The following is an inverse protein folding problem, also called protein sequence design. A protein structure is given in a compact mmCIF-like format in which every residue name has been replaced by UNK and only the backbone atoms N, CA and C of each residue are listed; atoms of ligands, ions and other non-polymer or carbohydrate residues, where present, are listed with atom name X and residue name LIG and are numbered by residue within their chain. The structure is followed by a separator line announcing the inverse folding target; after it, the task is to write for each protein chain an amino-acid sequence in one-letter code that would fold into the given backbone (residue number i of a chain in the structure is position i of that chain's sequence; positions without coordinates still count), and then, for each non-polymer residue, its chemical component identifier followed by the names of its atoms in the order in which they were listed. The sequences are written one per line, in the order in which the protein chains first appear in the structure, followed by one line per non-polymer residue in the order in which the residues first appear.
data_IF_229035935981
#
_entry.id   IF_229035935981
#
_cell.length_a   1.000
_cell.length_b   1.000
_cell.length_c   1.000
_cell.angle_alpha   90.00
_cell.angle_beta   90.00
_cell.angle_gamma   90.00
#
_symmetry.space_group_name_H-M   'P 1'
#
loop_
_entity.id
_entity.type
_entity.pdbx_description
1 polymer ?
#
# COMPACT_ATOMS: atom_id res chain seq x y z
N UNK A 1 87.82 28.16 3.75
CA UNK A 1 86.43 28.75 3.74
C UNK A 1 85.51 28.07 3.59
N UNK A 2 84.76 27.02 4.85
CA UNK A 2 83.97 25.66 4.16
C UNK A 2 82.63 26.86 4.75
N UNK A 3 81.39 26.80 3.99
CA UNK A 3 80.36 26.76 3.92
C UNK A 3 79.41 25.81 4.62
N UNK A 4 79.27 25.64 5.71
CA UNK A 4 77.97 24.78 6.26
C UNK A 4 76.89 24.65 5.72
N UNK A 5 76.18 24.26 4.93
CA UNK A 5 74.63 23.93 4.74
C UNK A 5 73.76 23.29 5.95
N UNK A 6 73.13 24.49 6.50
CA UNK A 6 71.87 23.92 7.64
C UNK A 6 70.92 23.03 6.48
N UNK A 7 70.56 22.11 6.45
CA UNK A 7 69.41 21.25 6.06
C UNK A 7 68.53 21.84 7.05
N UNK A 8 67.21 22.40 6.81
CA UNK A 8 66.05 22.63 7.38
C UNK A 8 65.31 21.38 7.38
N UNK A 9 65.25 20.35 7.95
CA UNK A 9 63.92 19.44 7.46
C UNK A 9 62.71 20.00 8.08
N UNK A 10 61.82 20.34 6.94
CA UNK A 10 60.00 20.53 7.09
C UNK A 10 59.75 19.34 7.13
N UNK A 11 59.03 19.09 8.36
CA UNK A 11 58.23 18.14 9.06
C UNK A 11 56.80 18.12 8.32
N UNK A 12 56.56 17.71 7.57
CA UNK A 12 55.20 18.31 6.86
C UNK A 12 54.26 16.76 7.44
N UNK A 13 53.70 17.83 8.52
CA UNK A 13 52.30 17.19 9.44
C UNK A 13 51.37 17.09 8.29
N UNK A 14 51.29 16.28 7.37
CA UNK A 14 49.86 15.73 7.22
C UNK A 14 48.94 15.68 7.85
N UNK A 15 48.68 15.89 8.41
CA UNK A 15 47.33 16.00 9.44
C UNK A 15 46.29 15.78 8.14
N UNK A 16 46.06 14.10 8.23
CA UNK A 16 44.62 13.40 7.34
C UNK A 16 43.49 13.64 8.20
N UNK A 17 42.82 14.49 8.26
CA UNK A 17 41.43 14.69 8.41
C UNK A 17 40.71 13.64 8.38
N UNK A 18 41.19 12.59 8.58
CA UNK A 18 39.87 11.42 8.37
C UNK A 18 38.95 12.01 9.20
N UNK A 19 37.92 11.98 8.45
CA UNK A 19 36.35 12.90 8.85
C UNK A 19 36.24 11.68 9.75
N UNK A 20 36.20 12.37 11.44
CA UNK A 20 36.07 10.98 12.24
C UNK A 20 34.20 10.73 12.20
N UNK A 21 33.99 9.76 11.96
CA UNK A 21 32.69 9.40 11.44
C UNK A 21 31.98 9.95 13.01
N UNK A 22 31.32 10.39 13.37
CA UNK A 22 30.91 10.97 14.66
C UNK A 22 30.07 9.57 15.09
N UNK A 23 30.68 8.73 15.97
CA UNK A 23 30.27 7.95 16.58
C UNK A 23 28.79 8.10 16.99
N UNK A 24 27.74 7.19 16.30
CA UNK A 24 26.45 6.90 16.17
C UNK A 24 26.13 6.74 17.53
N UNK A 25 25.12 7.44 18.47
CA UNK A 25 24.17 7.30 19.54
C UNK A 25 23.34 6.47 19.32
N UNK A 26 22.81 5.85 20.05
CA UNK A 26 21.67 4.58 20.51
C UNK A 26 20.22 5.23 20.12
N UNK A 27 19.63 4.41 19.80
CA UNK A 27 18.42 4.33 19.22
C UNK A 27 17.27 4.69 20.86
N UNK A 28 16.24 5.92 20.59
CA UNK A 28 15.19 6.16 21.59
C UNK A 28 13.76 5.73 21.52
N UNK A 29 13.13 5.84 21.64
CA UNK A 29 11.70 5.69 21.36
C UNK A 29 11.33 6.70 21.03
N UNK A 30 11.96 7.70 20.91
CA UNK A 30 11.65 9.32 20.55
C UNK A 30 11.88 9.36 18.84
N UNK A 31 13.00 8.72 18.76
CA UNK A 31 13.54 8.24 17.03
C UNK A 31 12.05 7.80 16.31
N UNK A 32 11.92 6.93 16.60
CA UNK A 32 10.46 6.43 15.96
C UNK A 32 9.46 7.32 15.10
N UNK A 33 9.42 8.59 15.92
CA UNK A 33 9.05 9.84 15.39
C UNK A 33 10.01 10.49 14.00
N UNK A 34 11.27 10.54 13.86
CA UNK A 34 12.02 11.15 13.90
C UNK A 34 11.79 10.67 12.17
N UNK A 35 12.00 9.43 11.41
CA UNK A 35 11.92 8.83 10.68
C UNK A 35 10.86 9.12 9.79
N UNK A 36 11.06 9.54 8.58
CA UNK A 36 10.38 9.94 7.58
C UNK A 36 9.51 8.55 6.93
N UNK A 37 8.31 8.57 7.10
CA UNK A 37 8.10 6.90 6.11
C UNK A 37 7.55 7.84 4.71
N UNK A 38 8.22 7.20 3.45
CA UNK A 38 8.19 7.31 2.31
C UNK A 38 7.05 6.19 1.69
N UNK A 39 5.93 6.25 1.37
CA UNK A 39 5.05 5.23 0.73
C UNK A 39 5.39 4.83 -0.86
N UNK A 40 4.71 4.00 -1.07
CA UNK A 40 5.07 3.52 -2.57
C UNK A 40 5.29 4.60 -3.97
N UNK A 41 5.78 4.07 -4.76
CA UNK A 41 5.74 4.65 -5.79
C UNK A 41 4.91 4.50 -6.98
N UNK A 42 4.66 5.65 -7.58
CA UNK A 42 3.58 5.66 -8.52
C UNK A 42 4.19 6.08 -10.04
N UNK A 43 4.40 5.38 -10.65
CA UNK A 43 4.96 5.72 -11.73
C UNK A 43 3.91 6.38 -13.18
N UNK A 44 4.51 7.39 -13.65
CA UNK A 44 3.75 8.13 -14.75
C UNK A 44 3.80 7.24 -15.79
N UNK A 45 2.44 7.16 -16.81
CA UNK A 45 2.50 6.69 -17.97
C UNK A 45 3.51 6.21 -18.86
N UNK A 46 4.36 7.59 -18.99
CA UNK A 46 4.97 7.60 -20.29
C UNK A 46 6.70 7.04 -19.22
N UNK A 47 6.64 7.04 -18.01
CA UNK A 47 7.46 6.47 -16.91
C UNK A 47 8.32 7.46 -16.86
N UNK A 48 8.47 8.71 -17.34
CA UNK A 48 9.12 10.09 -17.03
C UNK A 48 9.13 10.55 -15.55
N UNK A 49 8.02 10.43 -14.59
CA UNK A 49 8.01 11.03 -13.55
C UNK A 49 7.42 10.18 -12.45
N UNK A 50 7.58 9.55 -11.16
CA UNK A 50 7.04 9.33 -10.08
C UNK A 50 6.51 10.14 -9.00
N UNK A 51 4.99 10.01 -8.90
CA UNK A 51 4.78 10.91 -7.48
C UNK A 51 4.64 9.06 -6.20
N UNK A 52 5.02 10.13 -5.32
CA UNK A 52 5.18 9.11 -3.75
C UNK A 52 4.40 9.91 -2.70
N UNK A 53 4.09 9.61 -1.28
CA UNK A 53 4.01 10.48 -0.27
C UNK A 53 5.30 10.39 0.99
N UNK A 54 5.42 11.72 1.47
CA UNK A 54 6.20 11.63 2.26
C UNK A 54 5.42 11.40 3.76
N UNK A 55 5.40 10.75 4.79
CA UNK A 55 4.44 10.87 6.48
C UNK A 55 5.54 11.45 7.43
N UNK A 56 5.55 12.51 8.18
CA UNK A 56 6.39 13.26 8.77
C UNK A 56 5.09 12.79 10.40
N UNK A 57 5.63 12.11 11.52
CA UNK A 57 5.15 11.81 12.61
C UNK A 57 5.53 13.07 13.51
N UNK A 58 4.40 13.50 14.31
CA UNK A 58 4.88 14.59 15.78
C UNK A 58 5.07 14.22 16.70
N UNK A 59 5.30 13.96 17.62
CA UNK A 59 4.75 13.32 19.10
C UNK A 59 4.35 14.50 19.84
N UNK A 60 5.04 15.46 19.80
CA UNK A 60 4.02 16.76 20.79
C UNK A 60 2.84 17.85 20.08
N UNK A 61 2.56 17.29 18.55
CA UNK A 61 1.22 17.17 18.12
C UNK A 61 0.65 16.31 18.03
N UNK A 62 0.82 14.71 18.36
CA UNK A 62 0.09 13.81 18.50
C UNK A 62 -0.08 13.38 17.00
N UNK A 63 0.25 13.65 15.87
CA UNK A 63 -0.41 14.17 14.19
C UNK A 63 0.97 13.57 13.67
N UNK A 64 -0.08 13.19 12.62
CA UNK A 64 0.96 12.88 11.16
C UNK A 64 0.82 13.89 10.32
N UNK A 65 1.96 14.17 9.05
CA UNK A 65 1.43 15.42 7.79
C UNK A 65 2.09 14.17 7.03
N UNK A 66 1.00 14.27 5.83
CA UNK A 66 1.47 13.32 4.91
C UNK A 66 1.32 14.32 3.51
N UNK A 67 2.52 14.28 2.93
CA UNK A 67 2.47 15.47 1.48
C UNK A 67 2.84 14.52 0.58
N UNK A 68 2.58 14.87 -0.88
CA UNK A 68 2.59 14.26 -2.25
C UNK A 68 4.02 14.91 -2.59
N UNK A 69 4.89 14.35 -3.39
CA UNK A 69 5.63 14.87 -4.12
C UNK A 69 6.09 13.84 -5.08
N UNK A 70 6.51 14.69 -5.81
CA UNK A 70 7.18 14.66 -7.63
C UNK A 70 8.48 14.24 -7.39
N UNK A 71 9.00 12.95 -8.50
CA UNK A 71 10.18 12.99 -8.82
C UNK A 71 10.67 12.93 -10.31
N UNK A 72 11.58 13.45 -10.76
CA UNK A 72 11.87 13.32 -12.29
C UNK A 72 12.71 11.64 -12.72
N UNK A 73 12.60 10.53 -12.99
CA UNK A 73 12.75 9.13 -13.11
C UNK A 73 14.61 9.30 -13.97
N UNK A 74 15.09 9.79 -14.40
CA UNK A 74 16.20 11.00 -14.15
C UNK A 74 17.36 11.39 -13.84
N UNK A 75 16.63 11.67 -12.35
CA UNK A 75 17.10 13.05 -11.38
C UNK A 75 17.17 12.18 -10.40
N UNK A 76 18.03 11.39 -9.72
CA UNK A 76 18.06 10.83 -8.40
C UNK A 76 18.15 11.96 -7.53
N UNK A 77 17.72 11.93 -6.07
CA UNK A 77 17.85 12.70 -5.11
C UNK A 77 17.21 14.12 -5.45
N UNK A 78 16.43 14.58 -6.37
CA UNK A 78 15.66 15.69 -6.97
C UNK A 78 14.29 15.67 -6.84
N UNK A 79 13.71 16.05 -5.49
CA UNK A 79 12.24 15.92 -5.64
C UNK A 79 11.62 17.13 -5.40
N UNK A 80 10.38 17.36 -5.76
CA UNK A 80 9.55 18.73 -5.45
C UNK A 80 8.19 18.05 -5.04
N UNK A 81 7.84 18.72 -3.03
CA UNK A 81 6.64 18.76 -2.69
C UNK A 81 5.62 19.22 -3.55
N UNK A 82 4.65 18.53 -3.69
CA UNK A 82 3.47 18.90 -4.63
C UNK A 82 2.46 20.01 -3.90
N UNK A 83 2.22 18.98 -2.45
CA UNK A 83 1.01 19.36 -1.33
C UNK A 83 1.97 20.17 0.21
N UNK A 84 1.35 20.70 0.78
CA UNK A 84 2.45 21.22 2.25
C UNK A 84 1.49 21.29 2.86
N UNK A 85 -0.28 20.76 2.93
CA UNK A 85 -1.36 20.98 3.82
C UNK A 85 -1.31 19.33 4.77
N UNK A 86 -0.71 18.78 4.44
CA UNK A 86 -0.09 17.48 5.85
C UNK A 86 -1.37 16.42 5.47
N UNK A 87 -2.41 16.60 4.61
CA UNK A 87 -3.74 15.39 4.30
C UNK A 87 -3.80 15.47 3.24
N UNK A 88 -2.85 14.90 2.27
CA UNK A 88 -3.05 14.81 0.74
C UNK A 88 -2.20 12.81 0.67
N UNK A 89 -3.61 12.22 0.08
CA UNK A 89 -3.09 10.23 -0.17
C UNK A 89 -3.67 10.11 -1.23
N UNK A 90 -2.90 8.85 -1.27
CA UNK A 90 -3.16 7.69 -2.66
C UNK A 90 -3.03 8.84 -4.14
N UNK A 91 -2.12 9.17 -4.35
CA UNK A 91 -1.72 10.09 -5.66
C UNK A 91 -2.23 8.61 -6.75
N UNK A 92 -2.76 9.10 -7.92
CA UNK A 92 -3.01 8.46 -8.83
C UNK A 92 -2.82 9.50 -10.14
N UNK A 93 -1.75 8.62 -10.93
CA UNK A 93 -1.90 9.56 -12.46
C UNK A 93 -3.40 9.03 -13.73
N UNK A 94 -3.46 10.13 -13.95
CA UNK A 94 -4.66 10.23 -15.40
C UNK A 94 -3.84 8.97 -16.40
N UNK A 95 -4.73 8.24 -17.07
CA UNK A 95 -4.25 7.64 -18.21
C UNK A 95 -3.53 8.09 -19.35
N UNK A 96 -3.56 9.77 -19.28
CA UNK A 96 -2.84 10.55 -20.26
C UNK A 96 -1.66 11.33 -19.37
N UNK A 97 -0.97 10.54 -18.47
CA UNK A 97 -0.31 11.37 -17.74
C UNK A 97 -0.30 12.63 -17.12
N UNK A 98 -1.11 13.29 -17.97
CA UNK A 98 -1.36 14.82 -17.38
C UNK A 98 -1.57 15.33 -15.80
N UNK A 99 -2.31 14.76 -15.03
CA UNK A 99 -2.66 14.95 -13.92
C UNK A 99 -2.51 14.15 -12.79
N UNK A 100 -2.49 14.64 -12.00
CA UNK A 100 -2.37 14.16 -10.48
C UNK A 100 -3.63 13.85 -9.60
N UNK A 101 -4.71 12.48 -9.44
CA UNK A 101 -5.69 12.67 -8.42
C UNK A 101 -5.39 12.23 -7.26
N UNK A 102 -5.70 12.67 -6.19
CA UNK A 102 -5.18 12.54 -5.13
C UNK A 102 -6.62 12.57 -4.18
N UNK A 103 -6.59 11.92 -2.35
CA UNK A 103 -7.57 12.58 -1.67
C UNK A 103 -6.87 13.28 -0.45
N UNK A 104 -7.75 14.60 -0.48
CA UNK A 104 -7.45 15.25 0.08
C UNK A 104 -8.56 15.89 1.51
N UNK A 105 -8.21 16.81 2.55
CA UNK A 105 -8.94 17.30 3.23
C UNK A 105 -8.93 18.88 3.48
N UNK A 106 -9.05 19.58 2.80
CA UNK A 106 -9.02 20.89 2.40
C UNK A 106 -10.17 21.56 2.42
N UNK A 107 -11.98 20.72 2.49
CA UNK A 107 -12.87 20.84 3.25
C UNK A 107 -13.24 20.41 4.55
N UNK A 108 -12.02 20.15 5.40
CA UNK A 108 -12.66 19.30 6.49
C UNK A 108 -13.11 17.93 6.74
N UNK A 109 -13.25 17.88 5.19
CA UNK A 109 -13.80 16.18 4.80
C UNK A 109 -13.25 15.68 3.64
N UNK A 110 -12.21 14.01 3.78
CA UNK A 110 -11.73 13.43 2.76
C UNK A 110 -12.82 13.89 1.32
N UNK A 111 -11.96 14.61 0.43
CA UNK A 111 -12.55 15.00 -1.06
C UNK A 111 -11.36 14.26 -2.23
N UNK A 112 -12.01 13.98 -3.26
CA UNK A 112 -10.46 13.56 -4.58
C UNK A 112 -10.76 15.27 -5.15
N UNK A 113 -9.35 15.25 -5.74
CA UNK A 113 -8.58 16.45 -5.99
C UNK A 113 -7.87 15.89 -7.05
N UNK A 114 -8.08 16.66 -8.39
CA UNK A 114 -7.10 16.23 -9.50
C UNK A 114 -6.09 18.13 -9.38
N UNK A 115 -5.17 17.44 -9.75
CA UNK A 115 -4.12 18.99 -9.25
C UNK A 115 -2.87 18.14 -11.03
N UNK A 116 -2.88 19.84 -11.56
CA UNK A 116 -1.78 19.64 -13.16
C UNK A 116 -0.38 19.35 -11.92
N UNK A 117 0.56 18.14 -12.47
CA UNK A 117 1.78 18.45 -11.89
C UNK A 117 3.33 19.39 -12.06
N UNK A 118 2.43 20.00 -13.30
CA UNK A 118 3.72 20.86 -13.70
C UNK A 118 3.25 22.14 -12.81
N UNK A 119 2.11 22.75 -12.52
CA UNK A 119 1.50 24.19 -11.86
C UNK A 119 1.33 24.13 -10.78
N UNK A 120 0.55 23.09 -10.43
CA UNK A 120 0.52 22.68 -8.90
C UNK A 120 -1.54 23.33 -9.05
N UNK A 121 -1.78 23.52 -9.90
CA UNK A 121 -3.20 24.11 -9.76
C UNK A 121 -4.17 22.85 -9.40
N UNK A 122 -5.12 23.04 -8.60
CA UNK A 122 -5.80 21.66 -8.04
C UNK A 122 -7.58 22.33 -8.23
N UNK A 123 -8.20 20.90 -8.76
CA UNK A 123 -9.65 21.28 -8.98
C UNK A 123 -10.11 20.39 -7.83
N UNK A 124 -10.88 20.59 -7.04
CA UNK A 124 -11.91 19.25 -6.26
C UNK A 124 -12.80 18.79 -7.51
N UNK A 125 -12.78 17.17 -6.74
CA UNK A 125 -13.67 16.62 -8.02
C UNK A 125 -14.99 16.20 -7.46
N UNK A 126 -14.94 16.08 -6.36
CA UNK A 126 -16.14 15.35 -5.29
C UNK A 126 -16.68 16.24 -4.44
N UNK A 127 -17.96 16.49 -4.19
CA UNK A 127 -18.63 16.87 -3.16
C UNK A 127 -19.22 16.16 -1.95
N UNK A 128 -18.94 15.14 -1.74
CA UNK A 128 -19.59 13.85 -0.76
C UNK A 128 -19.95 13.94 0.50
N UNK A 129 -20.62 14.86 1.08
CA UNK A 129 -20.80 15.03 2.20
C UNK A 129 -20.61 13.39 3.65
N UNK A 130 -20.59 12.87 3.89
CA UNK A 130 -20.12 11.38 4.22
C UNK A 130 -18.50 11.17 4.22
N UNK A 131 -17.90 11.98 3.09
CA UNK A 131 -16.46 11.62 2.84
C UNK A 131 -16.56 10.59 1.79
N UNK A 132 -14.97 10.58 0.75
CA UNK A 132 -14.36 9.56 0.03
C UNK A 132 -13.37 9.13 0.70
N UNK A 133 -13.54 7.58 0.54
CA UNK A 133 -12.27 6.53 0.81
C UNK A 133 -11.86 5.88 -0.14
N UNK A 134 -11.11 5.29 -0.75
CA UNK A 134 -10.35 4.45 -1.31
C UNK A 134 -11.00 4.75 -3.08
N UNK A 135 -10.63 5.83 -3.15
CA UNK A 135 -11.06 6.34 -4.42
C UNK A 135 -10.19 6.12 -5.49
N UNK A 136 -10.98 5.76 -6.71
CA UNK A 136 -9.84 5.33 -8.31
C UNK A 136 -11.23 5.95 -8.86
N UNK A 137 -10.30 6.48 -9.97
CA UNK A 137 -10.79 6.87 -10.84
C UNK A 137 -10.71 6.14 -12.14
N UNK A 138 -11.91 6.09 -12.98
CA UNK A 138 -11.90 5.39 -14.02
C UNK A 138 -10.65 5.33 -15.50
N UNK A 139 -10.64 4.78 -16.17
CA UNK A 139 -9.56 4.44 -17.12
C UNK A 139 -10.26 5.99 -18.51
N UNK A 140 -10.95 6.12 -18.18
CA UNK A 140 -11.31 7.16 -19.47
C UNK A 140 -11.64 8.22 -18.27
N UNK A 141 -11.36 8.48 -17.30
CA UNK A 141 -11.67 9.69 -16.56
C UNK A 141 -12.88 10.24 -16.33
N UNK A 142 -13.78 9.95 -16.51
CA UNK A 142 -15.06 10.07 -16.67
C UNK A 142 -16.08 10.10 -15.18
N UNK A 143 -15.63 8.38 -14.59
CA UNK A 143 -16.09 8.18 -13.10
C UNK A 143 -15.32 8.42 -12.17
N UNK A 144 -15.74 8.30 -11.06
CA UNK A 144 -14.76 8.16 -9.61
C UNK A 144 -16.00 7.14 -8.61
N UNK A 145 -14.81 6.46 -8.94
CA UNK A 145 -15.60 5.05 -7.75
C UNK A 145 -14.69 5.30 -6.29
N UNK A 146 -15.34 5.02 -5.23
CA UNK A 146 -14.88 5.20 -3.83
C UNK A 146 -15.69 4.61 -2.88
N UNK A 147 -14.95 4.42 -1.54
CA UNK A 147 -15.69 3.85 -0.73
C UNK A 147 -16.77 4.86 0.62
N UNK A 148 -18.05 4.65 0.93
CA UNK A 148 -18.62 5.43 1.62
C UNK A 148 -19.41 4.50 2.53
N UNK A 149 -19.31 4.78 4.09
CA UNK A 149 -19.99 4.55 4.90
C UNK A 149 -21.25 4.85 5.18
N UNK A 150 -22.57 4.18 4.65
CA UNK A 150 -23.68 4.99 4.87
C UNK A 150 -24.70 3.77 4.93
N UNK A 151 -25.79 4.51 5.68
CA UNK A 151 -27.16 3.93 5.78
C UNK A 151 -27.79 2.91 4.64
N UNK A 152 -28.11 1.59 4.58
CA UNK A 152 -28.52 1.29 3.07
C UNK A 152 -29.79 1.84 2.83
N UNK A 153 -30.42 1.92 3.33
CA UNK A 153 -32.11 2.59 2.79
C UNK A 153 -31.67 4.41 2.14
N UNK A 154 -30.26 5.25 2.62
CA UNK A 154 -30.60 6.32 2.24
C UNK A 154 -29.27 6.17 0.69
N UNK A 155 -28.36 4.94 0.58
CA UNK A 155 -27.36 4.77 -0.50
C UNK A 155 -26.98 6.22 -0.47
N UNK A 156 -26.02 6.32 -1.89
CA UNK A 156 -25.70 7.74 -2.20
C UNK A 156 -26.37 9.02 -1.80
N UNK A 157 -27.52 9.58 -0.72
CA UNK A 157 -27.79 10.36 -0.57
C UNK A 157 -27.17 10.81 0.65
N UNK A 158 -25.61 11.85 0.49
CA UNK A 158 -24.61 12.30 1.47
C UNK A 158 -25.17 13.01 2.66
N UNK A 159 -26.42 14.14 2.03
CA UNK A 159 -27.08 14.88 2.59
C UNK A 159 -27.62 13.93 3.80
N UNK A 160 -28.79 13.05 3.80
CA UNK A 160 -29.56 12.74 4.32
C UNK A 160 -28.30 11.82 5.43
N UNK A 161 -27.89 11.24 4.81
CA UNK A 161 -27.11 10.28 5.82
C UNK A 161 -25.66 10.80 6.68
N UNK A 162 -25.40 11.99 6.68
CA UNK A 162 -24.85 13.24 7.63
C UNK A 162 -25.70 13.78 8.31
N UNK A 163 -26.87 14.17 8.19
CA UNK A 163 -28.53 14.58 8.61
C UNK A 163 -28.56 13.06 10.11
N UNK A 164 -28.49 11.88 9.36
CA UNK A 164 -29.04 10.83 10.30
C UNK A 164 -27.73 10.89 11.73
N UNK A 165 -26.70 10.80 10.97
CA UNK A 165 -25.31 10.77 12.05
C UNK A 165 -25.77 11.76 12.81
N UNK A 166 -25.83 12.77 12.91
CA UNK A 166 -25.60 14.22 13.21
C UNK A 166 -26.87 13.92 14.45
N UNK A 167 -28.12 13.64 13.75
CA UNK A 167 -29.14 13.33 14.92
C UNK A 167 -28.91 12.31 16.30
N UNK A 168 -28.12 11.05 15.64
CA UNK A 168 -27.88 9.89 16.41
C UNK A 168 -27.00 10.47 17.55
N UNK A 169 -25.79 11.09 16.72
CA UNK A 169 -24.52 11.34 17.82
C UNK A 169 -25.07 12.60 18.79
N UNK A 170 -25.62 13.66 18.57
CA UNK A 170 -26.81 14.57 19.07
C UNK A 170 -27.88 14.32 20.41
N UNK A 171 -28.42 13.06 19.92
CA UNK A 171 -29.07 12.38 20.64
C UNK A 171 -28.83 11.77 22.02
N UNK A 172 -29.91 11.64 22.90
CA UNK A 172 -29.62 11.31 24.41
C UNK A 172 -29.18 9.88 25.09
N UNK A 173 -28.88 9.21 23.88
CA UNK A 173 -28.12 8.03 24.07
C UNK A 173 -26.91 7.57 23.43
N UNK A 174 -26.42 7.56 24.57
CA UNK A 174 -24.77 7.74 24.06
C UNK A 174 -24.01 6.07 24.64
N UNK A 175 -25.32 4.83 24.13
CA UNK A 175 -24.93 3.53 24.39
C UNK A 175 -24.71 2.50 23.02
N UNK A 176 -24.39 1.36 22.79
CA UNK A 176 -23.52 0.84 21.41
C UNK A 176 -25.03 -0.20 22.42
N UNK A 177 -26.03 -0.45 21.06
CA UNK A 177 -27.30 -1.62 21.36
C UNK A 177 -27.25 -2.39 19.92
N UNK A 178 -26.58 -3.97 20.47
CA UNK A 178 -26.41 -4.83 19.78
C UNK A 178 -27.04 -5.87 20.22
N UNK A 179 -27.73 -6.86 19.29
CA UNK A 179 -28.62 -8.19 19.30
C UNK A 179 -27.98 -9.47 18.61
N UNK A 180 -26.60 -9.24 17.15
CA UNK A 180 -26.31 -9.82 16.54
C UNK A 180 -24.90 -9.27 16.87
N UNK A 181 -24.33 -10.24 15.96
CA UNK A 181 -22.71 -10.05 15.45
C UNK A 181 -22.73 -10.24 13.89
N UNK A 182 -21.66 -9.40 13.35
CA UNK A 182 -20.87 -8.46 14.52
C UNK A 182 -20.68 -7.16 15.11
N UNK A 183 -20.87 -6.78 16.02
CA UNK A 183 -21.51 -5.59 16.88
C UNK A 183 -20.14 -4.53 16.79
N UNK A 184 -19.03 -5.11 16.81
CA UNK A 184 -17.65 -4.56 16.81
C UNK A 184 -16.74 -4.81 16.09
N UNK A 185 -15.79 -4.06 15.14
CA UNK A 185 -14.34 -4.92 14.82
C UNK A 185 -13.20 -3.96 15.27
N UNK A 186 -12.52 -4.22 16.13
CA UNK A 186 -11.39 -4.26 16.89
C UNK A 186 -12.07 -2.77 17.78
N UNK A 187 -11.70 -1.43 17.27
CA UNK A 187 -12.28 -0.03 18.06
C UNK A 187 -13.64 0.44 17.47
N UNK A 188 -14.09 -0.05 16.30
CA UNK A 188 -15.08 0.64 15.41
C UNK A 188 -16.68 0.14 15.46
N UNK A 189 -17.96 0.60 16.21
CA UNK A 189 -18.99 -0.15 16.51
C UNK A 189 -19.83 -0.40 15.19
N UNK A 190 -20.59 -1.09 15.25
CA UNK A 190 -21.40 -1.42 13.94
C UNK A 190 -22.76 -0.36 14.25
N UNK A 191 -22.92 0.46 13.89
CA UNK A 191 -24.07 1.80 14.20
C UNK A 191 -25.56 1.27 13.12
N UNK A 192 -25.86 0.62 11.95
CA UNK A 192 -26.58 -0.11 11.10
C UNK A 192 -25.83 1.10 9.87
N UNK A 193 -24.60 1.55 9.98
CA UNK A 193 -24.52 1.66 8.53
C UNK A 193 -23.58 0.93 7.34
N UNK A 194 -23.47 0.45 6.69
CA UNK A 194 -22.53 0.03 6.07
C UNK A 194 -21.68 0.18 4.57
N UNK A 195 -20.17 -0.05 4.74
CA UNK A 195 -19.38 0.33 3.58
C UNK A 195 -20.14 0.04 2.13
N UNK A 196 -20.18 0.61 1.47
CA UNK A 196 -20.56 1.10 -0.20
C UNK A 196 -19.29 1.47 -1.01
N UNK A 197 -19.92 1.06 -2.22
CA UNK A 197 -19.40 1.83 -3.43
C UNK A 197 -19.96 2.48 -4.49
N UNK A 198 -19.62 3.85 -3.93
CA UNK A 198 -20.51 5.01 -4.57
C UNK A 198 -19.65 5.72 -5.54
N UNK A 199 -20.33 5.43 -7.35
CA UNK A 199 -19.84 6.17 -7.75
C UNK A 199 -20.27 7.55 -8.46
N UNK A 200 -19.52 8.35 -8.66
CA UNK A 200 -19.84 10.02 -9.24
C UNK A 200 -19.25 9.81 -10.52
N UNK A 201 -20.26 10.40 -11.58
CA UNK A 201 -20.32 10.90 -12.96
C UNK A 201 -20.14 11.83 -12.60
N UNK A 202 -18.78 12.17 -13.14
CA UNK A 202 -17.61 13.88 -13.09
C UNK A 202 -17.87 15.04 -14.44
N UNK A 203 -18.97 14.23 -15.17
CA UNK A 203 -19.39 15.17 -15.79
C UNK A 203 -21.22 15.79 -15.28
N UNK A 204 -21.92 15.09 -14.96
CA UNK A 204 -23.14 15.41 -14.59
C UNK A 204 -23.18 15.66 -12.85
N UNK A 205 -22.18 15.04 -12.46
CA UNK A 205 -22.17 15.54 -10.97
C UNK A 205 -23.16 14.70 -9.68
N UNK A 206 -23.64 13.40 -10.42
CA UNK A 206 -24.80 12.89 -10.06
C UNK A 206 -24.09 11.48 -9.02
N UNK A 207 -24.23 11.20 -8.14
CA UNK A 207 -23.63 9.63 -7.63
C UNK A 207 -24.92 8.93 -7.30
N UNK A 208 -24.44 7.55 -7.56
CA UNK A 208 -24.70 5.87 -7.40
C UNK A 208 -24.34 5.48 -6.39
N UNK A 209 -25.16 4.45 -5.64
CA UNK A 209 -24.80 3.77 -5.00
C UNK A 209 -24.65 2.05 -6.05
N UNK A 210 -23.87 1.99 -5.94
CA UNK A 210 -23.55 0.65 -6.90
C UNK A 210 -23.52 -0.71 -6.07
N UNK A 211 -23.41 -0.93 -4.85
CA UNK A 211 -23.55 -1.67 -4.29
C UNK A 211 -24.55 -1.63 -3.14
N UNK A 212 -25.86 -1.26 -3.40
CA UNK A 212 -26.61 -1.57 -2.15
C UNK A 212 -27.15 -2.45 -1.15
N UNK A 213 -27.49 -2.91 -0.16
CA UNK A 213 -27.59 -3.61 0.19
C UNK A 213 -27.48 -3.34 2.09
N UNK A 214 -27.54 -4.91 2.64
CA UNK A 214 -26.59 -4.71 4.20
C UNK A 214 -25.52 -5.32 4.30
N UNK A 215 -24.58 -5.24 3.40
CA UNK A 215 -23.28 -5.62 3.48
C UNK A 215 -22.39 -4.61 3.10
N UNK A 216 -21.15 -5.07 3.63
CA UNK A 216 -20.19 -4.46 3.17
C UNK A 216 -19.35 -4.80 2.10
N UNK A 217 -19.12 -3.57 1.34
CA UNK A 217 -18.97 -3.92 -0.15
C UNK A 217 -17.51 -2.69 -0.53
N UNK A 218 -16.39 -2.44 -0.27
CA UNK A 218 -15.47 -3.44 -0.11
C UNK A 218 -16.00 -4.23 0.86
N UNK A 219 -15.30 -5.38 1.20
CA UNK A 219 -15.34 -6.31 2.43
C UNK A 219 -14.74 -5.55 3.81
N UNK A 220 -15.24 -5.46 4.86
CA UNK A 220 -14.65 -4.79 6.33
C UNK A 220 -13.60 -5.38 6.66
N UNK A 221 -14.54 -6.61 6.92
CA UNK A 221 -13.60 -7.71 7.48
C UNK A 221 -14.18 -9.32 7.26
N UNK A 222 -13.18 -10.65 7.70
CA UNK A 222 -11.93 -10.44 7.49
C UNK A 222 -10.98 -9.80 6.34
N UNK A 223 -10.12 -9.56 6.44
CA UNK A 223 -9.12 -9.51 5.56
C UNK A 223 -9.42 -8.48 4.85
N UNK A 224 -10.27 -6.77 5.27
CA UNK A 224 -10.79 -5.68 4.34
C UNK A 224 -9.41 -5.04 4.08
N UNK A 225 -9.47 -3.91 3.34
CA UNK A 225 -7.99 -2.69 3.22
C UNK A 225 -8.39 -2.29 1.80
N UNK A 226 -7.36 -2.21 1.29
CA UNK A 226 -7.39 -1.11 -0.19
C UNK A 226 -7.11 -1.72 -0.73
N UNK A 227 -7.59 -1.74 -2.37
CA UNK A 227 -7.02 -2.33 -3.24
C UNK A 227 -8.58 -3.84 -3.57
N UNK A 228 -9.57 -3.59 -3.08
CA UNK A 228 -10.82 -4.65 -2.66
C UNK A 228 -11.36 -4.18 -4.25
N UNK A 229 -11.84 -3.18 -4.70
CA UNK A 229 -12.05 -3.18 -5.99
C UNK A 229 -11.39 -2.72 -7.17
N UNK A 230 -11.81 -2.53 -8.54
CA UNK A 230 -11.19 -2.08 -9.74
C UNK A 230 -11.97 -1.98 -10.50
N UNK A 231 -12.12 -0.91 -11.48
CA UNK A 231 -13.08 -0.44 -12.88
C UNK A 231 -11.91 -1.78 -13.99
N UNK A 232 -12.60 -1.67 -15.23
CA UNK A 232 -12.76 -2.64 -16.21
C UNK A 232 -11.85 -1.31 -16.67
N UNK A 233 -11.13 -2.01 -17.77
CA UNK A 233 -10.59 -1.51 -18.74
C UNK A 233 -11.08 0.08 -19.82
N UNK A 234 -12.40 -0.73 -20.00
CA UNK A 234 -13.42 -0.27 -20.61
C UNK A 234 -14.47 0.72 -20.02
N UNK A 235 -14.02 1.22 -18.61
CA UNK A 235 -14.78 1.97 -17.63
C UNK A 235 -16.10 1.82 -16.79
N UNK A 236 -16.88 0.70 -17.49
CA UNK A 236 -18.20 0.04 -17.70
C UNK A 236 -18.92 -0.24 -16.73
N UNK A 237 -18.02 -1.06 -15.91
CA UNK A 237 -17.90 -2.58 -14.90
C UNK A 237 -16.28 -2.08 -13.27
N UNK A 238 -17.69 -2.19 -12.75
CA UNK A 238 -16.46 -2.47 -11.33
C UNK A 238 -16.28 -3.91 -10.61
N UNK A 239 -15.03 -4.42 -10.61
CA UNK A 239 -15.34 -5.87 -9.95
C UNK A 239 -14.75 -5.47 -8.56
N UNK A 240 -15.60 -5.91 -7.14
CA UNK A 240 -15.19 -5.63 -5.88
C UNK A 240 -15.33 -7.07 -5.07
N UNK A 241 -14.87 -7.30 -3.53
CA UNK A 241 -15.00 -7.88 -2.61
C UNK A 241 -16.04 -7.79 -1.96
N UNK A 242 -16.94 -8.74 -1.57
CA UNK A 242 -17.83 -8.83 -0.53
C UNK A 242 -18.24 -10.28 0.11
N UNK A 243 -18.28 -9.96 1.14
CA UNK A 243 -18.82 -10.69 1.98
C UNK A 243 -20.67 -10.60 2.01
N UNK A 244 -21.16 -11.81 1.35
CA UNK A 244 -22.61 -11.74 1.13
C UNK A 244 -22.98 -13.27 1.77
N UNK A 245 -22.24 -14.02 2.95
CA UNK A 245 -22.98 -15.07 3.90
C UNK A 245 -23.94 -14.26 4.62
N UNK A 246 -25.10 -15.30 4.86
CA UNK A 246 -26.20 -15.00 6.06
C UNK A 246 -25.62 -14.99 7.32
N UNK A 247 -24.74 -15.55 7.90
CA UNK A 247 -23.20 -15.40 8.75
C UNK A 247 -21.97 -14.88 8.65
N UNK A 248 -21.67 -13.64 8.50
CA UNK A 248 -20.57 -13.40 8.22
C UNK A 248 -19.83 -13.17 8.93
N UNK A 249 -20.31 -13.06 10.21
CA UNK A 249 -19.26 -13.36 12.19
C UNK A 249 -18.92 -14.41 12.31
N UNK A 250 -19.27 -15.89 11.45
CA UNK A 250 -18.72 -17.30 11.01
C UNK A 250 -17.75 -17.30 9.78
N UNK A 251 -17.93 -16.90 9.18
CA UNK A 251 -17.34 -16.63 7.85
C UNK A 251 -16.28 -15.90 7.34
N UNK A 252 -14.84 -17.13 7.00
CA UNK A 252 -13.87 -15.61 6.14
C UNK A 252 -14.44 -16.05 4.42
N UNK A 253 -15.12 -16.52 4.27
CA UNK A 253 -15.85 -16.34 2.82
C UNK A 253 -16.23 -14.71 2.17
N UNK A 254 -15.38 -14.68 1.46
CA UNK A 254 -15.77 -13.30 0.14
C UNK A 254 -15.40 -13.90 -0.95
N UNK A 255 -16.59 -13.12 -1.79
CA UNK A 255 -16.64 -13.39 -2.97
C UNK A 255 -16.17 -11.84 -3.89
N UNK A 256 -15.45 -12.50 -5.06
CA UNK A 256 -15.68 -11.54 -6.29
C UNK A 256 -16.90 -10.96 -6.98
N UNK A 257 -17.22 -10.04 -6.92
CA UNK A 257 -18.77 -9.65 -7.89
C UNK A 257 -18.69 -8.32 -8.36
N UNK A 258 -19.46 -8.48 -9.62
CA UNK A 258 -19.55 -7.33 -10.12
C UNK A 258 -20.50 -6.61 -11.07
N UNK A 259 -20.63 -5.30 -10.98
CA UNK A 259 -21.47 -4.41 -11.50
C UNK A 259 -21.08 -3.29 -12.18
N UNK A 260 -22.26 -2.85 -12.71
CA UNK A 260 -22.25 -1.64 -14.01
C UNK A 260 -21.73 -0.67 -13.08
N UNK A 261 -21.13 0.27 -13.11
CA UNK A 261 -20.64 1.58 -13.06
C UNK A 261 -21.92 2.68 -12.78
N UNK A 262 -23.02 2.39 -13.41
CA UNK A 262 -24.17 2.62 -13.50
C UNK A 262 -25.31 2.00 -12.24
N UNK A 263 -25.25 0.95 -11.66
CA UNK A 263 -25.74 0.15 -11.22
C UNK A 263 -26.66 -0.54 -11.62
N UNK A 264 -27.02 -1.26 -11.04
CA UNK A 264 -28.03 -2.77 -11.48
C UNK A 264 -27.62 -3.53 -10.65
N UNK A 265 -27.83 -4.84 -11.11
CA UNK A 265 -27.73 -6.04 -9.90
C UNK A 265 -26.61 -6.29 -10.35
N UNK A 266 -25.96 -6.91 -9.15
CA UNK A 266 -24.23 -7.23 -9.00
C UNK A 266 -24.29 -8.74 -9.39
N UNK A 267 -23.18 -9.52 -10.08
CA UNK A 267 -23.06 -10.55 -10.17
C UNK A 267 -22.03 -11.25 -10.01
N UNK A 268 -22.01 -12.80 -8.95
CA UNK A 268 -21.09 -13.25 -8.17
C UNK A 268 -20.32 -13.95 -9.14
N UNK A 269 -19.18 -13.96 -9.32
CA UNK A 269 -17.98 -14.80 -10.05
C UNK A 269 -17.25 -15.79 -9.31
N UNK A 270 -17.25 -15.45 -7.88
CA UNK A 270 -16.82 -16.57 -7.63
C UNK A 270 -17.07 -17.86 -5.87
N UNK A 271 -18.28 -17.60 -6.29
CA UNK A 271 -19.12 -18.18 -4.96
C UNK A 271 -19.06 -19.66 -5.12
N UNK A 272 -18.46 -20.98 -6.05
CA UNK A 272 -18.27 -21.83 -5.30
C UNK A 272 -17.03 -22.20 -4.65
N UNK A 273 -16.02 -21.60 -4.42
CA UNK A 273 -14.90 -21.33 -2.84
C UNK A 273 -16.08 -20.61 -1.88
N UNK A 274 -15.30 -21.64 -1.00
CA UNK A 274 -16.18 -21.02 0.61
C UNK A 274 -15.26 -20.70 1.27
N UNK A 275 -13.82 -20.03 0.96
CA UNK A 275 -12.75 -19.58 1.72
C UNK A 275 -12.80 -17.94 0.72
N UNK A 276 -12.06 -17.13 1.51
CA UNK A 276 -11.93 -15.50 0.88
C UNK A 276 -11.15 -15.81 -0.87
N UNK A 277 -12.07 -14.72 -1.50
CA UNK A 277 -11.52 -14.63 -2.41
C UNK A 277 -11.44 -12.84 -2.49
N UNK A 278 -10.28 -11.91 -3.63
CA UNK A 278 -9.97 -10.77 -3.54
C UNK A 278 -9.52 -10.47 -3.98
N UNK A 279 -9.28 -8.44 -3.57
CA UNK A 279 -8.44 -7.85 -4.17
C UNK A 279 -8.13 -7.92 -5.77
N UNK A 280 -8.96 -7.44 -6.70
CA UNK A 280 -9.56 -7.86 -8.05
C UNK A 280 -8.53 -6.79 -8.69
N UNK A 281 -8.09 -7.03 -9.59
CA UNK A 281 -7.44 -6.42 -10.82
C UNK A 281 -7.43 -6.93 -12.29
N UNK A 282 -8.04 -6.03 -13.07
CA UNK A 282 -8.25 -5.96 -14.34
C UNK A 282 -6.60 -6.59 -15.05
N UNK A 283 -6.64 -7.22 -16.10
CA UNK A 283 -5.76 -7.13 -17.01
C UNK A 283 -6.22 -6.13 -18.33
N UNK A 284 -4.86 -5.42 -18.72
CA UNK A 284 -4.96 -4.30 -19.65
C UNK A 284 -5.97 -4.35 -20.82
N UNK A 285 -5.73 -5.43 -21.03
CA UNK A 285 -6.69 -5.83 -22.57
C UNK A 285 -7.97 -6.66 -22.20
N UNK A 286 -8.34 -6.38 -21.07
CA UNK A 286 -10.02 -6.57 -20.35
C UNK A 286 -10.45 -7.86 -20.40
N UNK A 287 -9.88 -9.07 -20.65
CA UNK A 287 -9.66 -10.27 -20.83
C UNK A 287 -9.70 -11.38 -19.88
N UNK A 288 -8.98 -10.91 -18.53
CA UNK A 288 -9.00 -11.54 -17.37
C UNK A 288 -8.96 -10.56 -16.25
N UNK A 289 -9.95 -11.20 -15.02
CA UNK A 289 -9.67 -10.39 -13.65
C UNK A 289 -8.22 -11.36 -13.27
N UNK A 290 -7.40 -11.27 -12.07
CA UNK A 290 -6.23 -11.69 -11.56
C UNK A 290 -7.12 -11.16 -9.59
N UNK A 291 -7.39 -12.09 -8.95
CA UNK A 291 -6.94 -11.77 -7.88
C UNK A 291 -6.80 -12.82 -6.91
N UNK A 292 -6.51 -12.57 -5.85
CA UNK A 292 -5.93 -13.26 -4.51
C UNK A 292 -6.97 -14.18 -4.02
N UNK A 293 -6.67 -15.28 -3.66
CA UNK A 293 -7.83 -16.41 -2.82
C UNK A 293 -7.29 -17.19 -1.67
N UNK A 294 -7.95 -17.84 -0.53
CA UNK A 294 -7.59 -18.71 -0.02
C UNK A 294 -8.80 -20.24 -0.28
N UNK A 295 -8.26 -21.04 0.06
CA UNK A 295 -9.08 -22.63 0.03
C UNK A 295 -9.49 -23.14 1.46
N UNK A 296 -9.10 -22.72 2.41
CA UNK A 296 -9.64 -23.25 3.80
C UNK A 296 -10.66 -22.20 4.51
N UNK A 297 -11.86 -22.80 4.33
CA UNK A 297 -13.00 -21.59 4.71
C UNK A 297 -12.82 -21.63 6.21
N UNK A 298 -12.86 -20.28 6.58
CA UNK A 298 -12.82 -19.96 8.35
C UNK A 298 -11.44 -20.29 8.86
N UNK A 299 -10.42 -20.38 8.24
CA UNK A 299 -8.84 -20.08 8.33
C UNK A 299 -8.38 -19.36 7.57
N UNK A 300 -8.50 -17.67 8.40
CA UNK A 300 -7.97 -16.56 8.12
C UNK A 300 -6.23 -16.89 7.79
N UNK A 301 -5.30 -17.44 8.26
CA UNK A 301 -4.20 -17.73 7.70
C UNK A 301 -3.68 -19.11 6.74
N UNK A 302 -4.74 -19.15 6.12
CA UNK A 302 -4.33 -19.96 4.97
C UNK A 302 -3.76 -18.82 3.79
N UNK A 303 -2.99 -19.76 3.25
CA UNK A 303 -1.82 -18.65 2.30
C UNK A 303 -2.47 -18.24 1.19
N UNK A 304 -2.43 -17.03 1.12
CA UNK A 304 -2.91 -16.26 0.03
C UNK A 304 -2.18 -16.89 -1.88
N UNK A 305 -2.98 -17.22 -2.60
CA UNK A 305 -2.54 -17.48 -3.76
C UNK A 305 -3.59 -16.89 -4.88
N UNK A 306 -2.49 -16.68 -6.14
CA UNK A 306 -2.87 -15.73 -7.17
C UNK A 306 -3.55 -16.92 -8.25
N UNK A 307 -5.18 -16.35 -8.75
CA UNK A 307 -5.63 -16.84 -9.95
C UNK A 307 -6.16 -15.68 -10.91
N UNK A 308 -6.23 -16.64 -11.99
CA UNK A 308 -7.28 -15.76 -12.77
C UNK A 308 -8.99 -15.98 -13.03
N UNK A 309 -9.68 -15.11 -13.01
CA UNK A 309 -10.92 -15.28 -13.98
C UNK A 309 -11.08 -15.16 -15.55
N UNK A 310 -11.03 -15.71 -16.48
CA UNK A 310 -11.28 -15.26 -17.92
C UNK A 310 -12.56 -14.86 -18.20
N UNK A 311 -12.65 -13.80 -18.41
CA UNK A 311 -13.83 -13.19 -18.25
C UNK A 311 -15.16 -13.53 -20.00
N UNK A 312 -14.18 -13.81 -20.36
CA UNK A 312 -14.82 -15.18 -22.18
C UNK A 312 -15.73 -15.82 -21.58
N UNK A 313 -15.04 -16.85 -20.51
CA UNK A 313 -14.94 -18.85 -20.64
C UNK A 313 -15.83 -18.47 -19.34
N UNK A 314 -15.56 -17.98 -18.75
CA UNK A 314 -15.65 -18.23 -17.22
C UNK A 314 -14.86 -18.79 -16.27
N UNK A 315 -13.57 -19.22 -16.76
CA UNK A 315 -13.15 -20.44 -16.20
C UNK A 315 -12.01 -19.76 -15.18
N UNK A 316 -11.53 -20.41 -14.37
CA UNK A 316 -10.72 -20.02 -13.20
C UNK A 316 -9.54 -20.91 -13.32
N UNK A 317 -8.36 -20.49 -13.40
CA UNK A 317 -6.79 -20.68 -13.18
C UNK A 317 -6.30 -20.05 -11.90
N UNK A 318 -5.57 -21.25 -11.52
CA UNK A 318 -4.71 -20.95 -10.46
C UNK A 318 -3.22 -20.57 -10.62
N UNK A 319 -2.47 -19.60 -10.35
CA UNK A 319 -1.01 -19.25 -10.87
C UNK A 319 0.53 -19.96 -10.20
N UNK A 320 -0.23 -19.64 -8.91
CA UNK A 320 0.77 -19.84 -7.95
C UNK A 320 0.23 -20.76 -6.86
N UNK A 321 -0.01 -21.81 -7.68
CA UNK A 321 -0.33 -23.12 -6.59
C UNK A 321 1.05 -24.02 -5.81
N UNK A 322 1.96 -23.91 -6.67
CA UNK A 322 3.63 -24.48 -6.18
C UNK A 322 4.34 -23.62 -5.26
N UNK A 323 3.80 -22.27 -5.11
CA UNK A 323 4.28 -21.50 -4.15
C UNK A 323 3.89 -21.54 -2.96
N UNK A 324 4.96 -21.57 -2.08
CA UNK A 324 5.01 -22.33 -0.87
C UNK A 324 4.59 -20.98 0.21
N UNK A 325 4.45 -19.76 -0.13
CA UNK A 325 5.02 -18.62 0.57
C UNK A 325 3.54 -17.76 -0.17
N UNK A 326 2.60 -16.76 0.91
CA UNK A 326 1.66 -15.71 0.19
C UNK A 326 2.01 -14.69 -0.79
N UNK A 327 1.15 -15.01 -1.33
CA UNK A 327 0.63 -13.61 -2.57
C UNK A 327 0.47 -12.32 -1.47
N UNK A 328 1.22 -10.91 -1.86
CA UNK A 328 0.80 -10.24 -1.40
C UNK A 328 0.05 -9.09 -2.26
N UNK A 329 0.65 -8.04 -2.75
CA UNK A 329 0.54 -6.84 -4.12
C UNK A 329 0.99 -7.17 -5.19
N UNK A 330 0.47 -7.06 -6.05
CA UNK A 330 0.59 -7.60 -7.55
C UNK A 330 0.19 -6.32 -8.73
N UNK A 331 0.57 -6.25 -9.77
CA UNK A 331 0.55 -5.22 -10.90
C UNK A 331 0.47 -6.42 -11.97
N UNK A 332 -0.06 -5.88 -13.01
CA UNK A 332 -0.34 -6.53 -14.28
C UNK A 332 0.81 -5.78 -15.31
N UNK A 333 1.81 -6.20 -16.47
CA UNK A 333 2.28 -5.79 -17.40
C UNK A 333 1.78 -5.21 -18.59
N UNK A 334 2.09 -3.77 -18.91
CA UNK A 334 0.93 -3.28 -19.67
C UNK A 334 0.43 -4.12 -20.80
N UNK A 335 1.19 -4.86 -21.48
CA UNK A 335 0.93 -5.88 -22.27
C UNK A 335 0.19 -7.21 -21.69
N UNK A 336 -0.50 -7.11 -21.07
CA UNK A 336 -1.06 -8.18 -20.24
C UNK A 336 -0.63 -9.90 -20.37
N UNK A 337 1.04 -9.75 -20.52
CA UNK A 337 1.43 -10.86 -20.82
C UNK A 337 2.16 -11.75 -19.18
N UNK A 338 2.51 -10.59 -18.16
CA UNK A 338 3.19 -10.92 -17.32
C UNK A 338 2.44 -10.40 -15.86
N UNK A 339 2.62 -10.80 -14.81
CA UNK A 339 2.19 -10.53 -13.51
C UNK A 339 3.26 -10.23 -12.48
N UNK A 340 3.67 -8.80 -12.10
CA UNK A 340 4.68 -8.92 -11.18
C UNK A 340 3.71 -8.81 -9.37
N UNK A 341 4.51 -9.04 -8.87
CA UNK A 341 3.87 -9.91 -7.01
C UNK A 341 4.83 -9.79 -6.09
N UNK A 342 4.48 -9.63 -5.10
CA UNK A 342 5.24 -9.66 -3.82
C UNK A 342 5.09 -10.82 -3.19
N UNK A 343 6.14 -11.46 -2.40
CA UNK A 343 5.95 -12.27 -1.66
C UNK A 343 6.29 -12.71 -0.39
N UNK A 344 5.91 -12.88 0.38
CA UNK A 344 6.85 -13.21 2.05
C UNK A 344 7.96 -14.51 1.80
N UNK A 345 8.89 -14.17 1.88
CA UNK A 345 9.94 -15.31 1.97
C UNK A 345 11.27 -15.27 2.90
N UNK A 346 11.44 -15.64 3.96
CA UNK A 346 12.20 -15.69 5.47
C UNK A 346 12.37 -14.21 5.68
N UNK A 347 11.64 -12.92 5.81
CA UNK A 347 11.82 -11.64 6.59
C UNK A 347 11.94 -11.22 5.68
N UNK A 348 11.91 -11.08 4.00
CA UNK A 348 11.77 -10.40 3.09
C UNK A 348 10.87 -10.62 2.44
N UNK A 349 10.58 -9.70 1.24
CA UNK A 349 9.47 -9.17 0.61
C UNK A 349 9.82 -9.18 -0.46
N UNK A 350 10.17 -9.91 -1.30
CA UNK A 350 11.22 -9.94 -2.86
C UNK A 350 9.74 -9.69 -3.74
N UNK A 351 9.91 -8.70 -4.79
CA UNK A 351 9.60 -9.17 -5.90
C UNK A 351 9.21 -10.01 -7.25
N UNK A 352 8.56 -10.67 -7.43
CA UNK A 352 8.47 -11.97 -8.59
C UNK A 352 7.60 -11.07 -9.52
N UNK A 353 8.17 -12.13 -10.48
CA UNK A 353 7.75 -12.19 -11.85
C UNK A 353 7.00 -13.05 -12.53
N UNK A 354 5.77 -13.11 -12.99
CA UNK A 354 5.26 -14.22 -13.58
C UNK A 354 4.96 -14.07 -14.52
N UNK A 355 5.10 -15.35 -15.72
CA UNK A 355 4.67 -15.03 -17.09
C UNK A 355 3.53 -16.23 -17.36
N UNK A 356 2.43 -15.33 -17.46
CA UNK A 356 1.08 -16.11 -17.93
C UNK A 356 1.65 -17.69 -19.03
N UNK A 357 1.54 -17.11 -20.20
CA UNK A 357 1.70 -18.22 -21.69
C UNK A 357 2.56 -19.45 -20.53
N UNK A 358 3.78 -19.24 -20.04
CA UNK A 358 4.77 -20.69 -19.46
C UNK A 358 4.17 -20.90 -18.15
N UNK A 359 3.56 -19.95 -16.98
CA UNK A 359 3.44 -20.38 -15.62
C UNK A 359 4.02 -20.38 -14.87
N UNK A 360 5.45 -19.89 -15.32
CA UNK A 360 6.54 -19.61 -14.57
C UNK A 360 6.69 -18.23 -13.99
N UNK A 361 7.31 -18.39 -12.75
CA UNK A 361 7.67 -16.96 -12.42
C UNK A 361 9.49 -17.34 -11.82
N UNK A 362 9.71 -15.96 -11.18
CA UNK A 362 10.94 -15.47 -11.46
C UNK A 362 11.48 -14.28 -10.06
N UNK A 363 12.25 -14.81 -9.07
CA UNK A 363 12.48 -13.12 -8.67
C UNK A 363 12.78 -12.10 -9.82
N UNK A 364 12.55 -10.61 -9.38
CA UNK A 364 13.29 -9.75 -9.97
C UNK A 364 13.80 -8.75 -9.06
N UNK A 365 13.57 -8.22 -8.06
CA UNK A 365 14.09 -7.97 -6.92
C UNK A 365 13.97 -8.90 -5.45
N UNK A 366 15.72 -9.89 -5.22
CA UNK A 366 15.20 -10.11 -4.39
C UNK A 366 16.10 -10.23 -2.89
N UNK A 367 15.60 -10.56 -1.99
CA UNK A 367 16.53 -10.55 -0.66
C UNK A 367 15.93 -8.71 -0.24
N UNK A 368 14.80 -8.55 -0.39
CA UNK A 368 14.27 -7.17 -0.46
C UNK A 368 13.02 -7.02 0.48
N UNK A 369 12.86 -6.17 1.42
CA UNK A 369 11.33 -6.14 2.18
C UNK A 369 10.73 -4.86 1.37
N UNK A 370 10.48 -5.48 0.46
CA UNK A 370 9.81 -3.96 -0.58
C UNK A 370 8.35 -3.77 -0.34
N UNK A 371 7.74 -2.45 0.52
CA UNK A 371 6.76 -2.21 1.09
C UNK A 371 5.61 -1.43 -0.38
N UNK A 372 6.18 -1.80 -1.22
CA UNK A 372 5.08 -1.24 -2.65
C UNK A 372 6.65 -0.88 -4.06
N UNK A 373 5.40 -1.15 -5.57
CA UNK A 373 6.70 -0.95 -6.40
C UNK A 373 5.79 -0.47 -7.23
N UNK A 374 6.20 -0.35 -8.60
CA UNK A 374 5.97 0.33 -9.72
C UNK A 374 7.14 0.04 -10.85
N UNK A 375 7.01 -0.40 -12.21
CA UNK A 375 8.06 -0.54 -13.20
C UNK A 375 7.50 0.11 -14.43
N UNK A 376 8.33 0.08 -15.63
CA UNK A 376 8.11 0.46 -16.76
C UNK A 376 8.40 -0.70 -17.87
N UNK A 377 8.02 -0.12 -19.26
CA UNK A 377 7.98 -1.67 -20.03
C UNK A 377 9.19 -1.87 -20.37
N UNK A 378 10.52 -0.43 -19.95
CA UNK A 378 12.38 -0.70 -20.28
C UNK A 378 12.58 -1.76 -19.47
N UNK A 379 11.78 -2.27 -18.15
CA UNK A 379 11.95 -3.17 -17.09
C UNK A 379 12.91 -2.63 -15.97
N UNK A 380 12.56 -1.18 -15.63
CA UNK A 380 12.78 -0.25 -14.32
C UNK A 380 11.95 -0.54 -13.51
N UNK A 381 12.20 -1.29 -12.50
CA UNK A 381 11.61 -1.03 -11.46
C UNK A 381 11.96 -0.09 -10.46
N UNK A 382 11.00 0.62 -9.61
CA UNK A 382 10.95 1.94 -8.71
C UNK A 382 9.97 0.73 -7.41
N UNK A 383 10.73 1.39 -6.00
CA UNK A 383 10.41 0.12 -5.28
C UNK A 383 10.52 0.85 -3.78
N UNK A 384 10.02 0.69 -2.78
CA UNK A 384 9.94 1.56 -1.13
C UNK A 384 10.48 0.46 -0.35
N UNK A 385 11.64 0.37 0.12
CA UNK A 385 12.23 -0.83 0.38
C UNK A 385 12.94 -0.39 2.25
N UNK A 386 12.95 -1.19 2.92
CA UNK A 386 13.28 -1.01 4.81
C UNK A 386 14.00 -1.78 5.07
N UNK A 387 14.53 -2.21 6.39
CA UNK A 387 14.66 -2.99 6.64
C UNK A 387 14.65 -3.21 8.61
N UNK A 388 15.00 -3.85 9.45
CA UNK A 388 15.17 -3.47 10.70
C UNK A 388 16.27 -2.34 10.99
N UNK A 389 17.31 -2.44 10.21
CA UNK A 389 18.87 -1.50 10.35
C UNK A 389 18.80 -0.18 9.41
N UNK A 390 17.24 -0.42 8.75
CA UNK A 390 17.17 1.10 7.80
C UNK A 390 16.06 1.35 6.97
N UNK A 391 15.22 2.85 7.54
CA UNK A 391 14.17 3.30 7.51
C UNK A 391 13.97 3.18 5.75
N UNK A 392 12.63 3.58 5.35
CA UNK A 392 12.18 3.50 3.82
C UNK A 392 12.71 4.48 3.44
N UNK A 393 13.00 4.17 1.95
CA UNK A 393 13.56 5.17 0.91
C UNK A 393 13.39 4.46 -0.39
N UNK A 394 13.16 5.16 -1.16
CA UNK A 394 12.78 4.39 -2.48
C UNK A 394 14.52 4.02 -3.39
N UNK A 395 14.02 2.97 -3.91
CA UNK A 395 15.43 2.50 -4.90
C UNK A 395 14.41 2.06 -6.39
N UNK A 396 15.76 1.76 -7.23
CA UNK A 396 15.47 1.26 -8.45
C UNK A 396 16.51 0.29 -8.88
N UNK A 397 15.42 -0.55 -9.25
CA UNK A 397 16.63 -1.35 -10.07
C UNK A 397 16.29 -1.79 -11.77
N UNK A 398 17.16 -2.96 -12.29
CA UNK A 398 16.50 -2.86 -14.12
C UNK A 398 16.39 -4.45 -13.69
N UNK A 399 15.33 -4.86 -14.51
CA UNK A 399 14.88 -6.55 -14.61
C UNK A 399 16.23 -6.91 -15.76
N UNK A 400 16.65 -6.67 -16.15
CA UNK A 400 17.22 -7.02 -17.61
C UNK A 400 18.81 -7.04 -17.28
N UNK A 401 19.12 -5.21 -17.01
CA UNK A 401 20.84 -5.47 -16.84
C UNK A 401 21.18 -5.21 -15.58
N UNK A 402 20.51 -6.06 -14.67
CA UNK A 402 20.53 -5.44 -12.98
C UNK A 402 20.83 -4.21 -12.73
N UNK A 403 21.47 -4.28 -11.86
CA UNK A 403 21.68 -3.35 -10.56
C UNK A 403 21.01 -2.79 -9.93
N UNK A 404 21.07 -2.29 -8.94
CA UNK A 404 20.28 -1.18 -7.94
C UNK A 404 20.59 0.00 -7.05
N UNK A 405 20.01 0.78 -7.31
CA UNK A 405 20.51 2.46 -6.74
C UNK A 405 19.41 2.80 -5.84
N UNK A 406 19.57 3.26 -4.53
CA UNK A 406 18.91 4.17 -3.80
C UNK A 406 18.80 5.52 -4.79
N UNK A 407 17.39 5.86 -4.71
CA UNK A 407 17.20 7.68 -5.40
C UNK A 407 16.62 8.43 -4.73
N UNK A 408 15.91 8.06 -3.17
CA UNK A 408 15.96 9.38 -2.62
C UNK A 408 16.32 8.86 -1.30
N UNK A 409 15.84 10.35 -0.16
CA UNK A 409 17.54 10.29 1.11
C UNK A 409 17.07 10.57 1.61
N UNK A 410 15.73 10.89 2.10
CA UNK A 410 14.61 11.65 3.39
C UNK A 410 15.35 10.62 4.50
N UNK A 411 15.83 10.04 5.00
CA UNK A 411 16.29 9.41 5.92
C UNK A 411 17.96 9.15 6.47
N UNK A 412 18.62 9.96 5.69
CA UNK A 412 20.29 9.39 5.37
C UNK A 412 20.95 10.10 7.18
N UNK A 413 20.00 11.14 7.20
CA UNK A 413 20.79 12.01 8.25
C UNK A 413 20.45 11.46 9.50
N UNK A 414 19.04 11.01 9.58
CA UNK A 414 18.87 9.92 10.57
C UNK A 414 19.59 8.54 10.66
N UNK A 415 19.78 7.75 9.75
CA UNK A 415 20.11 6.76 9.87
C UNK A 415 22.30 7.33 9.97
N UNK A 416 22.75 8.69 9.99
CA UNK A 416 24.39 8.82 10.17
C UNK A 416 24.32 9.18 11.61
N UNK A 417 23.02 9.96 12.52
CA UNK A 417 23.62 10.04 13.27
C UNK A 417 22.91 8.70 14.35
N UNK A 418 21.96 8.03 14.10
CA UNK A 418 21.59 7.12 15.12
C UNK A 418 21.97 5.48 14.57
N UNK A 419 22.53 4.66 15.57
CA UNK A 419 22.63 3.57 15.11
C UNK A 419 21.28 2.30 15.33
N UNK A 420 20.83 2.34 14.07
CA UNK A 420 19.91 1.51 14.07
C UNK A 420 20.18 0.39 13.96
N UNK A 421 19.84 -0.87 14.34
CA UNK A 421 20.68 -2.10 14.49
C UNK A 421 20.06 -3.11 13.71
N UNK A 422 20.72 -3.70 12.73
CA UNK A 422 19.83 -4.30 11.77
C UNK A 422 19.67 -5.78 12.31
N UNK A 423 18.66 -6.65 12.29
CA UNK A 423 18.32 -8.24 12.49
C UNK A 423 19.13 -8.97 11.89
N UNK A 424 19.94 -10.00 13.06
CA UNK A 424 20.53 -11.21 12.68
C UNK A 424 19.42 -12.41 12.57
N UNK A 425 19.87 -13.03 11.46
CA UNK A 425 18.76 -14.08 11.17
C UNK A 425 19.65 -15.11 11.83
N UNK A 426 18.78 -16.37 12.62
CA UNK A 426 19.13 -17.71 12.76
C UNK A 426 18.09 -18.46 12.71
N UNK A 427 18.48 -19.84 12.35
CA UNK A 427 17.52 -21.03 12.82
C UNK A 427 17.63 -22.00 14.15
N UNK A 428 16.52 -22.26 15.25
CA UNK A 428 16.50 -22.90 15.99
C UNK A 428 15.42 -24.22 15.86
N UNK A 429 15.96 -25.51 17.01
CA UNK A 429 15.47 -26.33 16.01
C UNK A 429 14.00 -26.10 17.26
N UNK A 430 12.74 -26.48 17.27
CA UNK A 430 12.08 -26.28 17.81
C UNK A 430 11.08 -27.45 18.30
N UNK A 431 10.11 -27.66 19.05
CA UNK A 431 9.62 -29.30 18.87
C UNK A 431 9.24 -30.11 17.48
N UNK A 432 9.19 -31.27 18.20
CA UNK A 432 8.76 -31.82 17.20
C UNK A 432 9.81 -32.06 15.98
N UNK A 433 10.89 -31.75 15.67
CA UNK A 433 11.90 -31.49 14.21
C UNK A 433 11.66 -30.30 13.84
N UNK A 434 11.09 -29.24 13.98
CA UNK A 434 10.60 -28.37 13.03
C UNK A 434 11.84 -27.02 13.21
N UNK A 435 12.06 -26.46 12.35
CA UNK A 435 12.73 -25.03 12.60
C UNK A 435 12.00 -23.67 12.75
N UNK A 436 12.83 -23.12 13.59
CA UNK A 436 12.40 -21.94 14.23
C UNK A 436 12.89 -20.95 13.43
N UNK A 437 12.38 -19.97 12.69
CA UNK A 437 13.38 -18.45 12.35
C UNK A 437 13.20 -17.56 13.23
N UNK A 438 14.30 -17.03 13.44
CA UNK A 438 14.54 -15.95 14.58
C UNK A 438 15.42 -15.02 13.97
N UNK A 439 14.54 -13.86 14.87
CA UNK A 439 15.86 -12.73 14.56
C UNK A 439 15.90 -12.33 15.23
N UNK A 440 16.94 -11.45 15.39
CA UNK A 440 18.11 -11.03 16.78
C UNK A 440 18.11 -9.90 16.54
N UNK A 441 17.63 -8.83 17.19
CA UNK A 441 18.14 -7.50 17.55
C UNK A 441 18.81 -7.18 18.50
N UNK A 442 20.41 -6.62 18.38
CA UNK A 442 21.41 -6.36 19.86
C UNK A 442 21.47 -5.34 19.74
N UNK A 443 21.10 -4.48 21.74
CA UNK A 443 21.67 -3.46 21.37
C UNK A 443 22.75 -2.74 21.15
N UNK A 444 22.45 -1.29 20.73
CA UNK A 444 23.90 -0.25 20.98
C UNK A 444 25.17 -1.14 21.83
N UNK A 445 26.46 -0.49 21.11
CA UNK A 445 27.85 -0.86 21.89
C UNK A 445 27.51 -2.20 22.42
N UNK A 446 26.82 -2.96 21.69
CA UNK A 446 26.21 -4.70 21.95
C UNK A 446 28.17 -5.80 22.39
N UNK A 447 28.72 -6.07 24.12
CA UNK A 447 29.84 -6.37 24.20
C UNK A 447 29.22 -7.73 24.35
N UNK A 448 29.49 -8.93 23.45
CA UNK A 448 29.68 -10.51 23.86
C UNK A 448 30.02 -11.24 25.17
N UNK A 449 30.94 -10.44 25.79
CA UNK A 449 30.74 -11.27 27.34
C UNK A 449 30.33 -10.52 28.15
N UNK A 450 29.19 -9.68 27.85
CA UNK A 450 28.05 -8.86 29.23
C UNK A 450 27.05 -10.00 28.67
N UNK A 451 26.38 -9.76 29.72
CA UNK A 451 24.39 -10.34 29.86
C UNK A 451 23.91 -8.81 29.55
N UNK A 452 22.64 -9.42 28.58
CA UNK A 452 21.51 -8.12 28.49
C UNK A 452 20.22 -8.87 29.33
N UNK A 453 19.52 -8.08 29.25
CA UNK A 453 17.76 -8.39 29.57
C UNK A 453 17.35 -9.10 28.01
N UNK A 454 16.76 -10.23 28.34
CA UNK A 454 16.44 -10.32 26.96
C UNK A 454 14.58 -10.18 26.75
N UNK A 455 14.23 -9.38 25.61
CA UNK A 455 12.69 -9.61 25.17
C UNK A 455 12.57 -10.55 24.11
N UNK A 456 11.61 -11.33 24.50
CA UNK A 456 11.17 -12.37 23.45
C UNK A 456 9.70 -12.06 23.03
N UNK A 457 9.63 -11.55 21.58
CA UNK A 457 8.26 -11.04 20.77
C UNK A 457 7.98 -12.69 19.97
N UNK A 458 7.42 -13.48 20.76
CA UNK A 458 6.58 -14.55 19.98
C UNK A 458 5.38 -14.29 18.70
N UNK A 459 5.36 -14.28 17.83
CA UNK A 459 4.30 -14.17 16.73
C UNK A 459 4.19 -15.15 15.58
#
# INVERSE_FOLDING_TARGET
LSTKMILSAALLLTLGAGEAMAQKRAFTIEDVYRSQYVGAPQLSPDGTRLVFTTTQQSLPAQSSKTNLVLMETGKNGTTRTLTTDGMSFGPQWSSDGKSLYYTGYATGTAQLYRMDPATGETTQLTDFAMGVGDALVSPDGRYVAFTATVYPDLGADAKANLERKRRKEAGPVHAHIADSLLFRHWTEYQDGRFQHIIVCDLQDKTYTDVTPGTWHSPVFSPNGGAGLFAFSPDSKEICFTSNRDRHQEASTNCDLWTVSVTGGEAKCLTKENPAWDGQPLYSPDGRYIAYRFQTVPSYESDRFRLALYDRTTGEKRVLTEQLDNWVDDFKWSADSKDIYFLTQERGYEPLYKLNLKTGKWKPVVAQRAIQGFDFDSKGNIYYAYTTTGKPVDLYKANERKGGEEQITFYNQKFAEEVDIRPSEQMWVMGADGDSIHVFIVKPHDFDPNKKYPLVINVH
#
